data_IF_691059301994
#
_entry.id   IF_691059301994
#
_cell.length_a   1.000
_cell.length_b   1.000
_cell.length_c   1.000
_cell.angle_alpha   90.00
_cell.angle_beta   90.00
_cell.angle_gamma   90.00
#
_symmetry.space_group_name_H-M   'P 1'
#
loop_
_entity.id
_entity.type
_entity.pdbx_description
1 polymer ?
#
# COMPACT_ATOMS: atom_id res chain seq x y z
N UNK A 1 3.75 -1.33 -7.83
CA UNK A 1 3.36 0.28 -8.47
C UNK A 1 3.00 -0.43 -10.00
N UNK A 2 2.17 -0.18 -10.63
CA UNK A 2 1.92 -0.42 -12.04
C UNK A 2 2.49 0.08 -12.89
N UNK A 3 3.32 1.26 -12.80
CA UNK A 3 4.24 2.10 -13.56
C UNK A 3 5.60 0.79 -13.83
N UNK A 4 6.00 -0.17 -12.54
CA UNK A 4 7.42 -0.85 -12.88
C UNK A 4 6.66 -2.04 -13.32
N UNK A 5 5.27 -2.86 -13.63
CA UNK A 5 4.90 -4.40 -14.13
C UNK A 5 4.81 -3.24 -15.56
N UNK A 6 4.64 -2.43 -15.97
CA UNK A 6 4.26 -1.62 -17.20
C UNK A 6 5.27 -1.73 -17.97
N UNK A 7 6.76 -0.88 -17.08
CA UNK A 7 7.64 -0.98 -17.95
C UNK A 7 8.45 -2.39 -17.86
N UNK A 8 8.47 -3.13 -16.97
CA UNK A 8 8.82 -4.92 -17.59
C UNK A 8 8.17 -5.17 -18.42
N UNK A 9 7.15 -5.23 -18.48
CA UNK A 9 6.19 -5.88 -19.24
C UNK A 9 6.77 -4.96 -21.12
N UNK A 10 6.63 -3.92 -21.34
CA UNK A 10 7.09 -3.17 -22.37
C UNK A 10 9.03 -3.90 -22.82
N UNK A 11 9.52 -3.92 -21.77
CA UNK A 11 10.87 -4.16 -22.14
C UNK A 11 11.61 -5.38 -22.32
N UNK A 12 10.29 -6.35 -21.71
CA UNK A 12 10.33 -7.66 -22.22
C UNK A 12 9.59 -7.95 -23.79
N UNK A 13 8.58 -7.31 -24.34
CA UNK A 13 8.03 -7.22 -25.52
C UNK A 13 9.14 -6.33 -26.61
N UNK A 14 9.94 -5.50 -26.12
CA UNK A 14 10.57 -5.29 -27.09
C UNK A 14 11.78 -6.03 -27.57
N UNK A 15 11.78 -6.92 -26.65
CA UNK A 15 13.21 -7.95 -26.75
C UNK A 15 12.72 -8.92 -27.65
N UNK A 16 11.43 -9.17 -27.55
CA UNK A 16 11.12 -10.18 -28.81
C UNK A 16 11.34 -10.22 -29.97
N UNK A 17 12.22 -11.55 -30.66
CA UNK A 17 12.28 -11.85 -32.20
C UNK A 17 13.82 -10.98 -32.23
N UNK A 18 14.00 -10.86 -31.14
CA UNK A 18 15.94 -10.20 -31.01
C UNK A 18 17.17 -11.37 -30.85
N UNK A 19 18.30 -11.01 -30.75
CA UNK A 19 19.49 -11.86 -30.65
C UNK A 19 19.26 -11.65 -29.05
N UNK A 20 18.69 -11.32 -28.21
CA UNK A 20 18.88 -11.18 -26.62
C UNK A 20 18.58 -12.24 -25.85
N UNK A 21 19.71 -12.47 -24.69
CA UNK A 21 18.93 -13.61 -23.98
C UNK A 21 17.48 -13.90 -22.93
N UNK A 22 17.08 -12.77 -23.47
CA UNK A 22 15.56 -12.40 -22.58
C UNK A 22 14.60 -12.48 -23.56
N UNK A 23 14.82 -12.77 -25.16
CA UNK A 23 13.57 -12.49 -26.07
C UNK A 23 12.25 -13.89 -25.59
N UNK A 24 12.69 -14.62 -24.64
CA UNK A 24 11.62 -15.48 -24.30
C UNK A 24 11.29 -15.57 -23.07
N UNK A 25 11.61 -14.60 -22.15
CA UNK A 25 11.24 -14.53 -20.81
C UNK A 25 9.88 -13.96 -20.96
N UNK A 26 9.42 -14.42 -19.36
CA UNK A 26 7.86 -14.50 -19.30
C UNK A 26 7.79 -13.82 -17.73
N UNK A 27 6.81 -13.43 -17.32
CA UNK A 27 7.28 -12.52 -15.92
C UNK A 27 6.04 -13.47 -15.44
N UNK A 28 6.38 -14.12 -13.90
CA UNK A 28 5.50 -14.69 -13.11
C UNK A 28 4.71 -13.71 -12.60
N UNK A 29 3.44 -14.24 -12.59
CA UNK A 29 1.97 -13.31 -12.26
C UNK A 29 1.90 -13.34 -11.16
N UNK A 30 2.87 -13.66 -10.25
CA UNK A 30 2.66 -13.25 -8.40
C UNK A 30 3.54 -12.10 -7.99
N UNK A 31 3.23 -10.99 -7.51
CA UNK A 31 3.57 -10.30 -6.63
C UNK A 31 3.70 -10.14 -5.27
N UNK A 32 4.88 -9.88 -4.91
CA UNK A 32 5.48 -10.45 -3.64
C UNK A 32 5.65 -8.92 -3.38
N UNK A 33 4.90 -9.27 -2.00
CA UNK A 33 4.82 -8.07 -1.03
C UNK A 33 5.79 -7.19 -0.18
N UNK A 34 6.02 -6.39 0.16
CA UNK A 34 7.00 -5.96 1.40
C UNK A 34 6.52 -6.27 2.19
N UNK A 35 7.63 -7.01 3.42
CA UNK A 35 7.47 -7.58 4.27
C UNK A 35 8.10 -7.51 5.11
N UNK A 36 7.92 -7.71 6.68
CA UNK A 36 9.69 -7.60 7.61
C UNK A 36 10.13 -8.84 7.67
N UNK A 37 8.62 -9.82 7.92
CA UNK A 37 9.81 -11.46 8.37
C UNK A 37 10.43 -11.64 7.29
N UNK A 38 10.23 -11.46 5.80
CA UNK A 38 10.52 -12.11 4.74
C UNK A 38 12.45 -11.28 5.12
N UNK A 39 12.64 -10.05 5.26
CA UNK A 39 13.92 -9.32 5.57
C UNK A 39 14.48 -10.19 6.89
N UNK A 40 13.68 -10.32 8.03
CA UNK A 40 14.62 -10.56 9.28
C UNK A 40 15.17 -12.27 9.07
N UNK A 41 14.14 -13.20 8.43
CA UNK A 41 13.99 -14.73 8.66
C UNK A 41 15.79 -14.83 8.38
N UNK A 42 16.51 -14.18 7.20
CA UNK A 42 17.99 -14.40 6.75
C UNK A 42 19.08 -13.87 8.12
N UNK A 43 18.89 -13.20 9.21
CA UNK A 43 19.25 -13.10 10.47
C UNK A 43 19.34 -14.10 11.40
N UNK A 44 18.18 -14.71 11.47
CA UNK A 44 17.58 -16.31 12.16
C UNK A 44 18.46 -17.49 11.62
N UNK A 45 18.92 -17.28 10.66
CA UNK A 45 19.55 -18.57 9.34
C UNK A 45 17.90 -19.45 9.28
N UNK A 46 17.34 -18.84 9.00
CA UNK A 46 16.04 -19.80 8.75
C UNK A 46 15.51 -19.42 7.34
N UNK A 47 14.72 -19.86 6.01
CA UNK A 47 13.79 -19.71 5.22
C UNK A 47 12.79 -19.50 5.68
N UNK A 48 12.07 -18.68 5.33
CA UNK A 48 10.41 -17.88 5.58
C UNK A 48 9.74 -18.50 5.69
N UNK A 49 9.59 -19.99 5.39
CA UNK A 49 8.88 -21.21 5.77
C UNK A 49 8.68 -21.28 7.18
N UNK A 50 9.83 -21.80 7.68
CA UNK A 50 11.02 -22.07 8.45
C UNK A 50 10.41 -20.88 9.86
N UNK A 51 10.57 -19.59 9.45
CA UNK A 51 10.73 -18.62 10.29
C UNK A 51 9.15 -18.53 10.60
N UNK A 52 8.40 -17.83 10.00
CA UNK A 52 6.93 -17.38 9.81
C UNK A 52 5.99 -17.85 8.89
N UNK A 53 5.37 -19.24 8.78
CA UNK A 53 4.85 -19.88 7.58
C UNK A 53 3.41 -19.09 7.33
N UNK A 54 3.16 -18.54 8.25
CA UNK A 54 1.41 -17.89 8.21
C UNK A 54 1.62 -16.48 7.50
N UNK A 55 2.57 -15.74 7.83
CA UNK A 55 2.98 -14.64 7.08
C UNK A 55 2.79 -14.37 5.72
N UNK A 56 2.41 -13.26 5.07
CA UNK A 56 1.84 -12.80 3.84
C UNK A 56 3.27 -12.97 3.02
N UNK A 57 4.32 -13.07 3.41
CA UNK A 57 5.50 -13.26 2.59
C UNK A 57 5.79 -14.90 1.93
N UNK A 58 5.77 -15.77 2.92
CA UNK A 58 5.57 -17.26 2.91
C UNK A 58 4.47 -17.26 1.64
N UNK A 59 3.05 -16.89 2.38
CA UNK A 59 2.02 -17.31 1.18
C UNK A 59 2.32 -17.01 -0.58
N UNK A 60 3.05 -15.33 -0.19
CA UNK A 60 3.84 -15.12 -1.89
C UNK A 60 4.52 -15.74 -2.67
N UNK A 61 5.40 -16.30 -1.62
CA UNK A 61 6.85 -17.21 -1.92
C UNK A 61 5.95 -18.59 -2.53
N UNK A 62 4.96 -19.03 -1.84
CA UNK A 62 4.47 -20.20 -2.06
C UNK A 62 3.41 -20.26 -3.50
N UNK A 63 3.36 -19.15 -3.76
CA UNK A 63 2.10 -18.66 -4.78
C UNK A 63 3.68 -18.78 -6.07
N UNK A 64 4.11 -18.69 -5.90
CA UNK A 64 5.36 -18.85 -6.93
C UNK A 64 5.90 -19.90 -7.29
N UNK A 65 6.31 -20.55 -5.59
CA UNK A 65 6.83 -22.38 -5.92
C UNK A 65 5.69 -22.69 -6.83
N UNK A 66 4.32 -22.68 -6.14
CA UNK A 66 3.42 -23.20 -6.93
C UNK A 66 3.61 -23.18 -8.46
N UNK A 67 3.71 -21.80 -9.33
CA UNK A 67 3.69 -21.46 -10.62
C UNK A 67 5.04 -22.13 -11.00
N UNK A 68 6.03 -22.41 -10.66
CA UNK A 68 7.24 -22.88 -11.19
C UNK A 68 6.99 -24.31 -10.97
N UNK A 69 6.64 -24.83 -10.31
CA UNK A 69 6.16 -26.37 -10.42
C UNK A 69 5.09 -26.52 -11.56
N UNK A 70 4.11 -25.93 -11.71
CA UNK A 70 2.66 -26.26 -12.19
C UNK A 70 3.53 -25.63 -13.92
N UNK A 71 4.35 -24.98 -14.03
CA UNK A 71 4.73 -24.19 -15.32
C UNK A 71 3.63 -22.99 -15.84
N UNK A 72 4.18 -21.87 -16.59
CA UNK A 72 3.36 -21.01 -17.41
C UNK A 72 2.09 -21.65 -18.05
N UNK A 73 0.64 -21.13 -17.50
CA UNK A 73 -0.72 -21.89 -17.85
C UNK A 73 -0.90 -21.02 -18.90
N UNK A 74 -1.42 -20.96 -20.30
CA UNK A 74 -1.85 -20.73 -21.06
C UNK A 74 -2.59 -19.52 -20.21
N UNK A 75 -2.61 -18.46 -19.95
CA UNK A 75 -3.67 -17.48 -19.97
C UNK A 75 -4.92 -17.68 -20.19
N UNK A 76 -5.73 -18.16 -20.37
CA UNK A 76 -6.91 -18.82 -20.98
C UNK A 76 -7.50 -17.61 -20.98
N UNK A 77 -7.86 -16.62 -22.12
CA UNK A 77 -8.81 -15.43 -21.97
C UNK A 77 -10.00 -15.65 -21.16
N UNK A 78 -10.50 -14.73 -20.37
CA UNK A 78 -11.54 -15.23 -19.55
C UNK A 78 -12.60 -15.16 -20.22
N UNK A 79 -13.26 -16.54 -20.14
CA UNK A 79 -14.33 -17.12 -21.11
C UNK A 79 -15.56 -15.99 -21.27
N UNK A 80 -15.36 -15.76 -22.29
CA UNK A 80 -16.38 -15.21 -22.60
C UNK A 80 -17.53 -15.72 -22.30
N UNK A 81 -18.29 -15.58 -21.12
CA UNK A 81 -19.61 -15.99 -20.78
C UNK A 81 -20.37 -14.94 -21.46
N UNK A 82 -21.35 -15.42 -22.57
CA UNK A 82 -22.69 -15.28 -23.16
C UNK A 82 -22.62 -14.12 -22.49
N UNK A 83 -22.95 -12.96 -22.43
CA UNK A 83 -23.50 -11.87 -21.98
C UNK A 83 -25.65 -12.46 -22.06
N UNK A 84 -25.86 -13.35 -21.09
CA UNK A 84 -26.86 -13.74 -20.08
C UNK A 84 -27.65 -12.20 -19.74
N UNK A 85 -28.77 -12.01 -20.15
CA UNK A 85 -29.12 -10.46 -19.68
C UNK A 85 -29.97 -11.48 -18.29
N UNK A 86 -29.74 -10.92 -17.25
CA UNK A 86 -29.87 -11.42 -16.27
C UNK A 86 -31.32 -12.26 -15.94
N UNK A 87 -32.40 -12.66 -16.08
CA UNK A 87 -33.32 -13.06 -16.14
C UNK A 87 -33.59 -12.82 -14.94
N UNK A 88 -34.52 -11.77 -14.56
CA UNK A 88 -35.00 -11.17 -13.41
C UNK A 88 -35.75 -12.58 -12.75
N UNK A 89 -35.10 -13.44 -12.09
CA UNK A 89 -36.12 -13.98 -10.77
C UNK A 89 -36.39 -12.75 -9.72
N UNK A 90 -37.40 -12.53 -9.29
CA UNK A 90 -37.81 -11.91 -8.08
C UNK A 90 -37.32 -12.88 -7.01
N UNK A 91 -36.21 -12.47 -6.55
CA UNK A 91 -35.67 -13.09 -5.02
C UNK A 91 -36.14 -12.29 -4.09
N UNK A 92 -37.04 -12.40 -3.45
CA UNK A 92 -37.98 -11.64 -2.33
C UNK A 92 -36.57 -11.87 -1.47
N UNK A 93 -36.13 -10.61 -0.82
CA UNK A 93 -34.75 -9.92 -0.10
C UNK A 93 -35.89 -10.25 1.27
N UNK A 94 -36.16 -11.25 2.36
CA UNK A 94 -36.64 -10.63 3.58
C UNK A 94 -35.30 -9.26 4.11
N UNK A 95 -35.96 -8.02 4.00
CA UNK A 95 -35.32 -6.92 4.44
C UNK A 95 -34.73 -7.05 6.23
N UNK A 96 -33.77 -7.09 6.40
CA UNK A 96 -32.98 -6.99 7.47
C UNK A 96 -33.11 -5.53 8.31
N UNK A 97 -34.41 -5.38 9.31
CA UNK A 97 -34.49 -4.36 9.67
C UNK A 97 -33.36 -3.70 10.06
N UNK A 98 -32.73 -2.43 9.86
CA UNK A 98 -31.39 -2.28 10.34
C UNK A 98 -32.13 -1.07 11.36
N UNK A 99 -32.03 -1.24 12.81
CA UNK A 99 -32.19 -0.41 14.00
C UNK A 99 -31.68 1.39 13.27
N UNK A 100 -32.55 2.04 13.30
CA UNK A 100 -32.82 3.09 13.37
C UNK A 100 -31.90 4.14 14.64
N UNK A 101 -30.63 3.64 14.38
CA UNK A 101 -30.18 5.02 15.60
C UNK A 101 -30.41 6.45 14.57
N UNK A 102 -31.23 6.80 15.46
CA UNK A 102 -31.58 8.70 14.71
C UNK A 102 -30.63 9.59 14.51
N UNK A 103 -29.19 9.58 14.07
CA UNK A 103 -28.24 10.75 13.77
C UNK A 103 -29.24 11.52 12.59
N UNK A 104 -29.68 12.60 13.28
CA UNK A 104 -29.73 13.78 12.84
C UNK A 104 -28.56 14.52 13.40
N UNK A 105 -27.93 15.38 12.17
CA UNK A 105 -27.09 16.25 12.07
C UNK A 105 -27.49 17.37 13.00
N UNK A 106 -27.35 17.61 14.28
CA UNK A 106 -27.56 18.74 14.65
C UNK A 106 -26.90 20.14 14.57
N UNK A 107 -27.57 21.09 13.76
CA UNK A 107 -26.83 22.60 13.66
C UNK A 107 -25.95 22.71 14.52
N UNK A 108 -24.52 22.84 13.64
CA UNK A 108 -23.20 23.39 15.01
C UNK A 108 -23.80 24.62 14.85
N UNK A 109 -23.38 25.25 16.07
CA UNK A 109 -23.74 26.57 16.73
C UNK A 109 -22.51 27.21 16.27
N UNK A 110 -22.71 28.43 15.46
CA UNK A 110 -22.08 29.52 15.40
C UNK A 110 -21.19 30.32 16.77
N UNK A 111 -19.87 29.76 17.03
CA UNK A 111 -19.31 30.87 18.05
C UNK A 111 -19.18 31.96 17.55
N UNK A 112 -19.22 32.57 18.63
CA UNK A 112 -19.47 34.14 18.38
C UNK A 112 -17.69 34.46 18.20
N UNK A 113 -17.70 34.82 16.83
CA UNK A 113 -16.08 35.64 16.94
C UNK A 113 -15.77 36.42 18.60
N UNK A 114 -14.87 36.20 19.20
CA UNK A 114 -13.88 36.92 20.21
C UNK A 114 -14.11 38.93 19.63
N UNK A 115 -14.34 39.48 20.01
CA UNK A 115 -14.42 40.99 19.06
C UNK A 115 -13.30 41.74 19.84
N UNK A 116 -12.21 41.89 18.77
CA UNK A 116 -10.84 42.48 19.04
C UNK A 116 -9.78 42.54 20.08
N UNK A 117 -8.81 41.79 19.87
CA UNK A 117 -7.32 41.79 20.39
C UNK A 117 -6.60 42.90 19.41
N UNK A 118 -6.70 43.81 19.64
CA UNK A 118 -5.61 45.08 19.31
C UNK A 118 -4.54 44.86 19.29
N UNK A 119 -3.73 44.83 18.25
CA UNK A 119 -1.97 44.89 18.59
C UNK A 119 -1.28 45.74 19.50
N UNK A 120 -1.21 45.18 20.99
CA UNK A 120 -0.04 46.14 21.46
C UNK A 120 1.14 45.97 21.30
N UNK A 121 1.60 46.95 19.87
CA UNK A 121 3.44 46.79 20.04
C UNK A 121 4.02 46.93 21.06
N UNK A 122 4.98 45.69 21.29
CA UNK A 122 5.84 45.84 22.80
C UNK A 122 7.30 45.86 21.76
N UNK A 123 8.15 46.71 22.04
CA UNK A 123 9.49 46.42 21.57
C UNK A 123 9.86 45.24 21.71
N UNK A 124 10.57 44.52 20.83
CA UNK A 124 11.72 43.55 21.33
C UNK A 124 12.73 44.21 22.36
N UNK A 125 13.02 43.57 23.53
CA UNK A 125 14.06 43.80 24.07
C UNK A 125 15.60 42.48 23.44
N UNK A 126 16.14 43.01 23.20
CA UNK A 126 17.33 42.56 22.41
C UNK A 126 18.12 41.81 23.61
N UNK A 127 17.94 40.32 23.91
CA UNK A 127 18.56 39.46 24.57
C UNK A 127 20.05 39.79 24.73
N UNK A 128 20.89 40.63 25.42
CA UNK A 128 22.51 40.74 26.12
C UNK A 128 22.95 39.06 26.33
N UNK A 129 23.65 38.79 25.13
CA UNK A 129 24.40 37.82 25.31
C UNK A 129 25.62 37.79 26.60
N UNK A 130 25.26 37.00 28.31
CA UNK A 130 26.28 37.44 28.94
C UNK A 130 27.48 36.40 28.50
N UNK A 131 28.45 37.35 28.03
CA UNK A 131 29.95 36.91 28.16
C UNK A 131 30.27 36.32 28.77
N UNK A 132 31.21 34.82 28.69
CA UNK A 132 32.05 33.57 29.65
C UNK A 132 32.28 34.35 30.49
N UNK A 133 32.71 33.91 31.93
CA UNK A 133 34.18 34.53 32.94
C UNK A 133 35.18 34.22 32.58
N UNK A 134 35.67 35.48 32.33
CA UNK A 134 37.52 35.38 31.96
C UNK A 134 38.08 34.53 33.31
N UNK A 135 38.75 33.71 33.10
CA UNK A 135 39.13 33.09 33.84
C UNK A 135 40.72 33.44 34.57
N UNK A 136 40.90 34.84 35.44
CA UNK A 136 42.03 35.26 35.83
C UNK A 136 43.24 34.52 36.01
N UNK A 137 44.13 33.81 35.95
CA UNK A 137 45.13 32.67 36.39
C UNK A 137 46.89 33.57 36.65
N UNK A 138 46.99 33.65 37.71
CA UNK A 138 48.05 33.81 38.35
C UNK A 138 49.31 33.36 37.59
#
# INVERSE_FOLDING_TARGET
SEEVKNDISNFFENARGTECAWNKAEVIPVNVRRNIKLAEAPSYGKTVFEYEPECNGSKDYQLIADFLRKGPQPKQPPAVQPYQPAAIHPQTIPIRQIPQTQNQPQPIPIQQIPQSIQPQSQPAQIQQFQQPPQTTGI
#
